data_IF_625491565408
#
_entry.id   IF_625491565408
#
_cell.length_a   1.000
_cell.length_b   1.000
_cell.length_c   1.000
_cell.angle_alpha   90.00
_cell.angle_beta   90.00
_cell.angle_gamma   90.00
#
_symmetry.space_group_name_H-M   'P 1'
#
loop_
_entity.id
_entity.type
_entity.pdbx_description
1 polymer ?
#
# COMPACT_ATOMS: atom_id res chain seq x y z
N UNK A 1 1.41 1.01 -7.33
CA UNK A 1 0.61 1.27 -8.32
C UNK A 1 0.13 2.86 -8.51
N UNK A 2 1.68 3.16 -7.87
CA UNK A 2 1.25 4.97 -7.09
C UNK A 2 1.71 5.47 -8.71
N UNK A 3 0.84 6.85 -8.87
CA UNK A 3 0.98 7.49 -9.96
C UNK A 3 2.60 8.07 -9.71
N UNK A 4 3.50 9.17 -10.40
CA UNK A 4 4.23 10.07 -10.55
C UNK A 4 4.07 11.10 -9.52
N UNK A 5 5.16 11.47 -8.62
CA UNK A 5 4.99 12.64 -7.89
C UNK A 5 4.65 13.55 -8.23
N UNK A 6 5.32 14.26 -9.80
CA UNK A 6 4.79 15.82 -10.09
C UNK A 6 3.35 15.66 -10.23
N UNK A 7 2.62 14.96 -11.37
CA UNK A 7 1.30 14.52 -11.19
C UNK A 7 0.41 14.87 -10.03
N UNK A 8 1.02 14.14 -9.23
CA UNK A 8 0.05 14.56 -7.91
C UNK A 8 0.29 15.40 -7.26
N UNK A 9 1.14 16.20 -6.91
CA UNK A 9 1.82 17.32 -6.55
C UNK A 9 1.33 18.71 -7.16
N UNK A 10 0.96 18.89 -8.48
CA UNK A 10 -0.13 19.71 -8.95
C UNK A 10 -1.18 19.61 -9.03
N UNK A 11 -1.91 18.36 -8.63
CA UNK A 11 -2.90 18.53 -8.36
C UNK A 11 -3.52 18.37 -7.10
N UNK A 12 -2.39 18.87 -5.98
CA UNK A 12 -2.63 18.45 -4.43
C UNK A 12 -2.99 16.82 -4.01
N UNK A 13 -2.97 16.17 -4.60
CA UNK A 13 -2.74 14.47 -4.37
C UNK A 13 -1.90 13.97 -3.48
N UNK A 14 -2.31 13.72 -2.53
CA UNK A 14 -1.01 12.92 -1.38
C UNK A 14 -0.69 11.59 -2.02
N UNK A 15 -0.40 10.88 -1.23
CA UNK A 15 0.04 9.21 -1.36
C UNK A 15 -0.72 8.32 -1.15
N UNK A 16 -1.88 8.87 -1.04
CA UNK A 16 -2.93 7.53 -0.30
C UNK A 16 -4.22 7.68 -1.07
N UNK A 17 -4.82 6.71 -0.91
CA UNK A 17 -6.18 6.38 -1.62
C UNK A 17 -6.10 6.48 -3.20
N UNK A 18 -7.52 6.42 -4.23
CA UNK A 18 -7.92 5.84 -5.76
C UNK A 18 -6.99 7.18 -6.41
N UNK A 19 -7.13 8.42 -6.10
CA UNK A 19 -6.17 9.41 -6.69
C UNK A 19 -5.26 9.46 -6.94
N UNK A 20 -4.18 8.74 -6.47
CA UNK A 20 -2.95 8.49 -6.09
C UNK A 20 -2.15 6.85 -7.02
N UNK A 21 -3.23 6.41 -7.55
CA UNK A 21 -2.93 5.53 -7.76
C UNK A 21 -3.75 4.97 -9.02
N UNK A 22 -2.52 4.02 -10.33
CA UNK A 22 -2.91 3.40 -11.54
C UNK A 22 -4.72 2.60 -10.99
N UNK A 23 -5.47 3.13 -10.29
CA UNK A 23 -7.06 1.86 -9.99
C UNK A 23 -7.07 1.48 -11.12
N UNK A 24 -7.37 1.61 -12.20
CA UNK A 24 -8.12 0.96 -13.35
C UNK A 24 -7.02 -0.02 -14.05
N UNK A 25 -5.88 0.13 -13.81
CA UNK A 25 -5.09 -0.83 -13.89
C UNK A 25 -4.89 -1.77 -12.78
N UNK A 26 -4.63 -1.31 -11.64
CA UNK A 26 -4.65 -2.31 -10.11
C UNK A 26 -6.10 -3.25 -9.96
N UNK A 27 -7.42 -2.69 -10.65
CA UNK A 27 -8.41 -3.68 -10.92
C UNK A 27 -8.24 -4.47 -11.84
N UNK A 28 -7.36 -4.34 -13.11
CA UNK A 28 -7.67 -5.72 -13.84
C UNK A 28 -6.51 -6.35 -13.77
N UNK A 29 -5.15 -6.12 -13.43
CA UNK A 29 -4.44 -6.81 -12.81
C UNK A 29 -4.49 -8.08 -11.78
N UNK A 30 -5.49 -7.20 -10.68
CA UNK A 30 -6.43 -8.45 -10.02
C UNK A 30 -7.27 -8.91 -10.62
N UNK A 31 -8.12 -8.94 -11.39
CA UNK A 31 -8.95 -9.92 -12.24
C UNK A 31 -8.43 -10.79 -12.95
N UNK A 32 -7.01 -10.34 -13.91
CA UNK A 32 -6.44 -11.15 -14.46
C UNK A 32 -5.85 -12.47 -13.72
N UNK A 33 -5.00 -11.95 -12.62
CA UNK A 33 -4.03 -12.41 -12.05
C UNK A 33 -4.88 -13.62 -11.31
N UNK A 34 -6.43 -13.29 -10.22
CA UNK A 34 -7.42 -14.19 -10.22
C UNK A 34 -7.93 -14.98 -11.28
N UNK A 35 -7.50 -15.05 -12.75
CA UNK A 35 -8.65 -15.38 -13.54
C UNK A 35 -7.18 -16.69 -14.46
N UNK A 36 -6.39 -16.87 -13.35
CA UNK A 36 -4.73 -17.53 -13.64
C UNK A 36 -4.30 -16.70 -15.07
N UNK A 37 -4.39 -15.32 -14.95
CA UNK A 37 -3.35 -14.90 -16.34
C UNK A 37 -1.87 -14.37 -15.55
N UNK A 38 -0.53 -14.53 -15.86
CA UNK A 38 0.28 -13.43 -15.65
C UNK A 38 -0.26 -12.06 -16.04
N UNK A 39 0.08 -11.12 -14.70
CA UNK A 39 0.21 -9.92 -15.08
C UNK A 39 1.30 -8.90 -14.89
N UNK A 40 1.07 -7.80 -15.39
CA UNK A 40 2.55 -6.48 -15.51
C UNK A 40 1.87 -5.61 -14.95
N UNK A 41 2.74 -5.74 -13.75
CA UNK A 41 2.84 -4.41 -12.50
C UNK A 41 3.71 -3.26 -12.36
N UNK A 42 2.79 -1.86 -12.50
CA UNK A 42 3.86 -1.13 -12.45
C UNK A 42 5.03 -0.88 -11.40
N UNK A 43 6.34 -0.71 -11.47
CA UNK A 43 7.30 -0.65 -10.98
C UNK A 43 7.13 1.00 -10.77
N UNK A 44 7.37 1.32 -9.30
CA UNK A 44 7.68 2.58 -8.76
C UNK A 44 9.08 3.14 -8.79
N UNK A 45 9.60 4.07 -9.00
CA UNK A 45 11.01 4.14 -8.66
C UNK A 45 10.94 5.66 -7.69
N UNK A 46 11.21 4.85 -5.90
CA UNK A 46 10.99 5.89 -5.21
C UNK A 46 12.39 7.20 -5.00
N UNK A 47 13.47 7.36 -5.53
CA UNK A 47 14.39 7.89 -5.71
C UNK A 47 14.17 9.47 -6.69
N UNK A 48 13.97 9.04 -8.05
CA UNK A 48 13.00 9.74 -8.95
C UNK A 48 11.79 9.67 -9.11
N UNK A 49 10.66 9.21 -8.05
CA UNK A 49 9.36 9.30 -8.01
C UNK A 49 8.57 9.13 -9.07
N UNK A 50 8.54 8.51 -10.08
CA UNK A 50 8.33 8.17 -11.10
C UNK A 50 7.86 6.92 -11.38
N UNK A 51 6.46 6.62 -11.97
CA UNK A 51 5.83 5.05 -12.17
C UNK A 51 6.42 4.58 -13.72
N UNK A 52 6.45 3.44 -14.19
CA UNK A 52 6.99 2.66 -15.20
C UNK A 52 5.54 2.96 -16.23
N UNK A 53 4.69 3.08 -15.28
CA UNK A 53 3.09 3.50 -16.38
C UNK A 53 3.01 4.77 -16.39
N UNK A 54 2.29 5.47 -17.12
CA UNK A 54 1.58 6.73 -18.30
C UNK A 54 0.19 6.87 -17.14
N UNK A 55 -0.21 7.63 -17.17
CA UNK A 55 -1.93 8.07 -16.75
C UNK A 55 -2.51 7.01 -16.99
N UNK A 56 -2.68 6.80 -18.42
CA UNK A 56 -3.66 5.89 -18.54
C UNK A 56 -3.31 4.40 -18.42
N UNK A 57 -2.16 4.11 -17.87
CA UNK A 57 -1.68 2.67 -17.22
C UNK A 57 -1.11 1.73 -18.25
N UNK A 58 0.00 2.40 -19.23
CA UNK A 58 0.65 1.74 -20.70
C UNK A 58 1.53 1.93 -20.14
N UNK A 59 2.38 1.30 -20.31
CA UNK A 59 3.82 0.83 -20.32
C UNK A 59 4.90 2.14 -20.44
N UNK A 60 5.04 3.06 -20.14
CA UNK A 60 6.61 4.09 -21.17
C UNK A 60 7.27 3.15 -21.73
N UNK A 61 7.66 4.01 -23.33
CA UNK A 61 9.16 3.23 -23.57
C UNK A 61 10.26 2.66 -23.22
N UNK A 62 10.51 3.34 -21.85
CA UNK A 62 11.86 2.91 -21.21
C UNK A 62 11.60 2.20 -19.68
N UNK A 63 9.84 1.95 -19.44
CA UNK A 63 9.61 1.10 -18.20
C UNK A 63 9.79 -0.25 -18.29
N UNK A 64 10.12 -0.63 -17.27
CA UNK A 64 10.15 -2.16 -16.59
C UNK A 64 9.36 -2.33 -15.55
N UNK A 65 8.29 -2.78 -16.44
CA UNK A 65 7.48 -3.84 -15.57
C UNK A 65 7.65 -4.80 -14.41
N UNK A 66 6.94 -4.87 -13.45
CA UNK A 66 7.03 -6.47 -13.00
C UNK A 66 5.83 -7.47 -13.25
N UNK A 67 6.89 -8.60 -13.52
CA UNK A 67 6.13 -9.73 -14.43
C UNK A 67 5.67 -10.41 -12.78
N UNK A 68 4.03 -10.69 -13.09
CA UNK A 68 3.45 -11.70 -11.44
C UNK A 68 3.18 -13.06 -12.30
N UNK A 69 3.53 -13.72 -11.94
CA UNK A 69 2.77 -15.64 -11.90
C UNK A 69 1.27 -15.74 -11.21
N UNK A 70 0.52 -16.10 -11.76
CA UNK A 70 -0.48 -17.02 -10.84
C UNK A 70 0.24 -17.77 -9.94
N UNK A 71 -0.56 -17.85 -8.65
CA UNK A 71 0.14 -18.91 -7.74
C UNK A 71 -1.38 -19.04 -6.89
N UNK A 72 -1.22 -20.12 -6.13
CA UNK A 72 -2.32 -20.39 -5.12
C UNK A 72 -2.90 -19.65 -4.19
N UNK A 73 -1.91 -18.77 -3.58
CA UNK A 73 -1.74 -17.58 -2.50
C UNK A 73 -1.20 -16.26 -3.13
N UNK A 74 -2.03 -15.26 -3.19
CA UNK A 74 -1.95 -14.03 -3.70
C UNK A 74 -1.78 -13.39 -2.43
N UNK A 75 -0.70 -12.42 -2.88
CA UNK A 75 -0.72 -11.25 -1.28
C UNK A 75 -0.60 -9.88 -1.89
N UNK A 76 -1.74 -8.98 -1.41
CA UNK A 76 -2.15 -7.52 -2.05
C UNK A 76 -1.95 -6.82 -0.91
N UNK A 77 -0.80 -6.05 -1.03
CA UNK A 77 -0.18 -5.19 0.07
C UNK A 77 0.12 -3.97 -0.34
N UNK A 78 -0.39 -2.87 0.50
CA UNK A 78 -1.09 -1.81 0.65
C UNK A 78 -0.94 -0.55 1.81
N UNK A 79 -1.16 0.79 1.42
CA UNK A 79 -1.62 1.58 2.94
C UNK A 79 -3.40 1.42 3.08
N UNK A 80 -3.78 0.83 2.20
CA UNK A 80 -5.25 0.93 2.46
C UNK A 80 -6.20 0.34 1.41
N UNK A 81 -5.77 -1.02 1.38
CA UNK A 81 -6.11 -1.80 -0.06
C UNK A 81 -7.61 -2.14 0.01
N UNK A 82 -8.25 -2.35 1.15
CA UNK A 82 -9.79 -2.59 1.75
C UNK A 82 -10.60 -1.28 1.59
N UNK A 83 -10.21 -0.22 1.36
CA UNK A 83 -11.25 1.15 0.84
C UNK A 83 -11.13 1.67 -0.25
N UNK A 84 -10.37 0.64 -1.16
CA UNK A 84 -10.69 1.04 -2.68
C UNK A 84 -11.74 0.12 -3.41
N UNK A 85 -12.38 0.61 -3.64
CA UNK A 85 -13.72 0.23 -4.06
C UNK A 85 -13.84 -1.14 -4.83
N UNK A 86 -14.62 -2.04 -4.18
CA UNK A 86 -14.81 -3.41 -4.53
C UNK A 86 -13.38 -4.12 -4.89
N UNK A 87 -12.34 -3.83 -3.73
CA UNK A 87 -11.10 -4.91 -3.46
C UNK A 87 -11.55 -5.59 -2.36
N UNK A 88 -12.23 -5.57 -0.94
CA UNK A 88 -12.90 -5.74 -0.02
C UNK A 88 -13.14 -7.05 0.03
N UNK A 89 -14.18 -6.93 -1.32
CA UNK A 89 -15.08 -8.08 -1.31
C UNK A 89 -14.02 -9.25 -2.26
N UNK A 90 -12.87 -9.10 -3.17
CA UNK A 90 -11.85 -9.61 -3.44
C UNK A 90 -11.15 -10.41 -2.63
N UNK A 91 -11.04 -10.30 -1.42
CA UNK A 91 -9.88 -10.86 -0.33
C UNK A 91 -10.32 -11.53 0.24
N UNK A 92 -10.02 -12.51 0.51
CA UNK A 92 -10.25 -13.43 1.58
C UNK A 92 -10.23 -13.64 2.90
N UNK A 93 -9.09 -12.77 3.30
CA UNK A 93 -8.18 -12.75 4.25
C UNK A 93 -8.39 -10.84 4.25
N UNK A 94 -8.28 -10.66 5.10
CA UNK A 94 -7.89 -9.21 5.86
C UNK A 94 -7.03 -8.81 7.07
N UNK A 95 -6.13 -8.31 6.49
CA UNK A 95 -5.03 -8.32 7.59
C UNK A 95 -4.68 -6.79 7.63
N UNK A 96 -4.92 -6.15 8.90
CA UNK A 96 -4.24 -4.95 9.30
C UNK A 96 -3.28 -5.13 10.48
N UNK A 97 -2.14 -4.10 9.86
CA UNK A 97 -0.87 -4.04 10.90
C UNK A 97 -0.95 -2.88 11.25
N UNK A 98 -0.80 -2.63 12.57
CA UNK A 98 -0.98 -1.55 13.37
C UNK A 98 1.03 -1.36 14.36
N UNK A 99 1.11 0.18 14.19
CA UNK A 99 2.30 0.21 14.96
C UNK A 99 2.10 1.52 15.46
N UNK A 100 2.34 1.57 16.87
CA UNK A 100 2.61 3.44 17.23
C UNK A 100 3.30 4.26 16.85
N UNK A 101 3.25 5.46 16.55
CA UNK A 101 3.55 6.07 15.83
C UNK A 101 5.37 6.56 16.06
N UNK A 102 5.54 6.36 17.42
CA UNK A 102 6.69 6.44 17.81
C UNK A 102 7.81 5.48 16.89
N UNK A 103 7.13 4.38 16.74
CA UNK A 103 7.93 3.18 16.21
C UNK A 103 7.85 3.40 14.57
N UNK A 104 6.79 3.96 14.11
CA UNK A 104 6.51 3.97 12.46
C UNK A 104 7.88 4.86 12.51
N UNK A 105 7.82 6.54 13.07
CA UNK A 105 8.58 7.39 13.08
C UNK A 105 9.94 6.43 12.98
N UNK A 106 10.25 6.14 14.11
CA UNK A 106 11.99 5.06 14.16
C UNK A 106 12.07 4.42 12.97
N UNK A 107 11.20 3.20 12.59
CA UNK A 107 11.73 2.56 11.61
C UNK A 107 11.22 3.40 10.09
N UNK A 108 10.62 4.58 9.76
CA UNK A 108 10.65 4.88 8.57
C UNK A 108 12.04 6.39 8.56
N UNK A 109 12.48 7.02 10.01
CA UNK A 109 13.67 7.31 9.84
C UNK A 109 14.91 6.64 9.31
N UNK A 110 15.07 5.55 10.04
CA UNK A 110 16.10 4.34 9.66
C UNK A 110 16.29 3.73 8.26
N UNK A 111 15.12 4.14 7.70
CA UNK A 111 14.82 3.42 6.26
C UNK A 111 14.83 5.20 5.14
N UNK A 112 14.69 5.97 5.53
CA UNK A 112 14.60 6.81 4.64
C UNK A 112 15.84 7.88 4.93
N UNK A 113 16.10 8.11 5.88
CA UNK A 113 17.34 8.69 6.57
C UNK A 113 18.37 8.08 6.17
N UNK A 114 18.78 7.13 7.16
CA UNK A 114 20.20 6.27 7.38
C UNK A 114 20.38 5.86 6.44
N UNK A 115 19.56 4.92 6.07
CA UNK A 115 19.74 4.08 4.09
C UNK A 115 19.69 4.80 3.28
N UNK A 116 18.93 5.07 2.89
CA UNK A 116 18.20 5.55 1.02
C UNK A 116 18.34 6.95 1.33
N UNK A 117 18.85 7.90 2.30
CA UNK A 117 19.89 9.13 1.88
C UNK A 117 18.47 9.91 1.12
N UNK A 118 17.33 9.97 1.73
CA UNK A 118 16.38 10.12 0.40
C UNK A 118 15.95 11.77 0.77
N UNK A 119 15.91 12.00 2.08
CA UNK A 119 14.74 13.03 2.49
C UNK A 119 15.81 13.49 3.77
N UNK A 120 15.86 15.15 3.83
CA UNK A 120 16.56 16.30 4.85
C UNK A 120 15.33 15.94 6.25
N UNK A 121 16.10 15.25 7.33
CA UNK A 121 15.36 14.93 8.55
C UNK A 121 13.96 15.81 9.14
N UNK A 122 14.37 17.22 8.66
CA UNK A 122 13.46 18.20 9.02
C UNK A 122 12.11 18.00 8.11
N UNK A 123 12.62 17.77 6.65
CA UNK A 123 11.44 17.16 5.91
C UNK A 123 10.68 15.99 6.63
N UNK A 124 11.41 15.22 6.74
CA UNK A 124 10.70 13.82 6.39
C UNK A 124 9.56 13.86 8.35
N UNK A 125 10.41 14.37 9.11
CA UNK A 125 9.47 14.80 10.58
C UNK A 125 7.91 15.83 10.30
N UNK A 126 8.05 16.70 9.21
CA UNK A 126 7.10 17.75 9.57
C UNK A 126 5.90 16.78 8.24
N UNK A 127 6.41 15.65 7.42
CA UNK A 127 5.67 15.20 6.94
C UNK A 127 5.22 14.02 7.33
N UNK A 128 5.85 13.46 8.82
CA UNK A 128 5.61 13.09 9.18
C UNK A 128 4.31 13.03 10.09
N UNK A 129 4.53 14.24 10.38
CA UNK A 129 3.02 14.52 11.68
C UNK A 129 2.28 15.54 11.07
N UNK A 130 2.24 16.33 9.57
CA UNK A 130 1.37 16.63 8.99
C UNK A 130 0.79 16.03 7.75
N UNK A 131 1.24 14.68 7.18
CA UNK A 131 0.51 13.84 6.61
C UNK A 131 0.40 12.45 7.26
N UNK A 132 1.42 11.90 7.50
CA UNK A 132 1.25 10.22 7.58
C UNK A 132 0.79 10.43 8.88
N UNK A 133 0.36 11.09 10.17
CA UNK A 133 -0.31 10.79 11.42
C UNK A 133 -1.72 10.76 10.91
N UNK A 134 -2.16 11.95 10.61
CA UNK A 134 -3.57 12.14 9.85
C UNK A 134 -4.21 11.10 9.34
N UNK A 135 -3.79 11.04 8.19
CA UNK A 135 -3.85 9.87 7.28
C UNK A 135 -3.61 8.81 7.31
N UNK A 136 -3.17 8.23 8.31
CA UNK A 136 -3.27 6.75 9.21
C UNK A 136 -4.25 6.15 9.93
N UNK A 137 -5.04 7.35 11.06
CA UNK A 137 -6.36 7.34 11.76
C UNK A 137 -7.57 7.04 10.63
N UNK A 138 -7.34 8.36 9.37
CA UNK A 138 -8.88 8.33 8.65
C UNK A 138 -8.57 7.12 7.99
N UNK A 139 -7.20 6.38 7.60
CA UNK A 139 -7.79 4.79 6.62
C UNK A 139 -7.33 3.27 7.22
N UNK A 140 -7.39 3.72 8.50
CA UNK A 140 -6.56 2.39 9.52
C UNK A 140 -8.23 2.29 10.15
N UNK A 141 -9.00 3.40 10.64
CA UNK A 141 -10.11 3.05 11.24
C UNK A 141 -11.06 2.13 10.45
N UNK A 142 -11.47 2.98 9.68
CA UNK A 142 -12.44 2.00 8.46
C UNK A 142 -11.78 0.34 8.34
N UNK A 143 -10.69 0.31 7.82
CA UNK A 143 -10.38 -1.00 7.64
C UNK A 143 -9.80 -2.13 8.41
N UNK A 144 -9.99 -1.73 10.51
CA UNK A 144 -10.13 -2.29 11.42
C UNK A 144 -11.94 -2.94 11.36
N UNK A 145 -12.98 -1.99 11.36
CA UNK A 145 -14.24 -2.76 11.56
C UNK A 145 -14.45 -3.78 10.45
N UNK A 146 -13.45 -3.76 9.34
CA UNK A 146 -13.88 -4.87 8.48
C UNK A 146 -12.53 -6.00 8.35
N UNK A 147 -11.48 -5.59 9.03
CA UNK A 147 -10.39 -6.84 8.78
C UNK A 147 -10.84 -8.20 9.36
N UNK A 148 -10.06 -9.17 9.32
CA UNK A 148 -10.26 -10.57 9.27
C UNK A 148 -9.54 -10.62 11.02
N UNK A 149 -7.89 -9.86 11.14
CA UNK A 149 -6.88 -9.97 11.34
C UNK A 149 -6.58 -8.96 11.92
N UNK A 150 -5.76 -8.62 13.20
CA UNK A 150 -5.28 -7.18 13.94
C UNK A 150 -3.84 -7.61 14.17
N UNK A 151 -2.54 -7.24 13.47
CA UNK A 151 -1.60 -7.45 14.27
C UNK A 151 -1.19 -5.87 14.72
N UNK A 152 -0.77 -5.82 15.90
CA UNK A 152 0.02 -5.38 17.05
C UNK A 152 1.35 -5.46 16.55
N UNK A 153 2.50 -4.72 15.57
CA UNK A 153 3.80 -4.93 15.51
C UNK A 153 4.78 -4.59 16.70
N UNK A 154 3.72 -3.46 17.27
CA UNK A 154 4.70 -2.74 18.56
C UNK A 154 5.07 -3.67 19.78
N UNK A 155 3.48 -4.39 20.02
CA UNK A 155 3.69 -5.40 21.15
C UNK A 155 3.84 -6.85 20.71
N UNK A 156 3.90 -7.10 19.74
CA UNK A 156 3.95 -8.19 18.88
C UNK A 156 2.78 -9.05 19.20
N UNK A 157 1.77 -8.47 18.95
CA UNK A 157 0.59 -9.46 19.46
C UNK A 157 -0.56 -9.44 18.25
N UNK A 158 -1.30 -10.99 18.04
CA UNK A 158 -2.26 -10.77 17.13
C UNK A 158 -3.63 -10.84 18.00
N UNK A 159 -4.37 -10.63 16.79
CA UNK A 159 -5.75 -10.13 17.53
C UNK A 159 -6.82 -10.94 16.52
N UNK A 160 -7.46 -11.73 16.25
CA UNK A 160 -8.41 -12.37 15.42
C UNK A 160 -9.81 -12.34 16.26
N UNK A 161 -10.52 -12.21 14.56
CA UNK A 161 -12.08 -12.31 14.58
C UNK A 161 -12.72 -13.12 15.44
N UNK A 162 -13.74 -13.77 16.02
CA UNK A 162 -14.41 -14.55 16.50
C UNK A 162 -14.46 -16.20 15.13
N UNK A 163 -14.87 -15.45 14.22
CA UNK A 163 -15.14 -16.18 12.75
C UNK A 163 -14.32 -16.83 12.80
N UNK A 164 -12.76 -15.83 12.33
CA UNK A 164 -12.01 -16.53 11.93
C UNK A 164 -10.53 -17.45 12.81
N UNK A 165 -11.04 -17.35 13.97
CA UNK A 165 -9.75 -18.27 14.79
C UNK A 165 -9.26 -19.73 14.50
N UNK A 166 -10.41 -20.51 13.78
CA UNK A 166 -10.07 -22.03 13.08
C UNK A 166 -8.79 -21.50 12.23
N UNK A 167 -8.85 -20.56 11.13
CA UNK A 167 -7.21 -20.08 10.15
C UNK A 167 -6.13 -19.87 11.14
N UNK A 168 -6.59 -19.81 12.40
CA UNK A 168 -4.92 -19.74 13.17
C UNK A 168 -4.28 -20.87 13.63
N UNK A 169 -5.72 -21.39 14.17
CA UNK A 169 -5.11 -23.08 15.07
C UNK A 169 -5.20 -24.56 14.36
N UNK A 170 -4.88 -24.23 12.81
CA UNK A 170 -4.82 -25.40 11.90
C UNK A 170 -3.30 -25.17 11.55
#
# INVERSE_FOLDING_TARGET
FLLDRDYREERNIGSFGVPALHFELLKTCIRDILAGKPIYTPRYDFIVATSSHDLEGKLKPDGNPVKIEPAEIIFIEGNSPFLLPGMAELVGIKVVYLTDDRVRLKRKWRRDIDYRKKYNPFYLRNRFFKEQVPMGWKNYQPQLEICDIFVDTTNAALWVTPENRELIEK
#
